data_IF_387751414140
#
_entry.id   IF_387751414140
#
_cell.length_a   1.000
_cell.length_b   1.000
_cell.length_c   1.000
_cell.angle_alpha   90.00
_cell.angle_beta   90.00
_cell.angle_gamma   90.00
#
_symmetry.space_group_name_H-M   'P 1'
#
loop_
_entity.id
_entity.type
_entity.pdbx_description
1 polymer ?
#
# COMPACT_ATOMS: atom_id res chain seq x y z
N UNK A 1 21.14 -3.80 -11.63
CA UNK A 1 20.76 -4.91 -11.11
C UNK A 1 20.30 -5.05 -9.59
N UNK A 2 18.80 -5.82 -9.64
CA UNK A 2 18.27 -5.70 -8.10
C UNK A 2 18.55 -6.95 -7.32
N UNK A 3 18.38 -7.01 -6.13
CA UNK A 3 18.87 -8.04 -5.10
C UNK A 3 17.51 -8.14 -4.54
N UNK A 4 17.82 -9.25 -4.13
CA UNK A 4 16.82 -10.10 -3.64
C UNK A 4 16.76 -10.18 -2.06
N UNK A 5 16.17 -9.07 -1.66
CA UNK A 5 16.38 -8.85 -0.24
C UNK A 5 15.19 -9.29 0.56
N UNK A 6 15.07 -10.24 1.63
CA UNK A 6 14.71 -10.78 2.47
C UNK A 6 14.51 -10.22 4.22
N UNK A 7 14.97 -9.05 4.54
CA UNK A 7 15.29 -8.10 5.52
C UNK A 7 13.86 -8.73 6.61
N UNK A 8 14.30 -8.37 7.52
CA UNK A 8 12.60 -8.56 8.59
C UNK A 8 12.19 -6.71 8.59
N UNK A 9 11.03 -6.67 8.08
CA UNK A 9 10.67 -5.29 7.45
C UNK A 9 10.66 -4.75 6.37
N UNK A 10 12.13 -4.01 6.11
CA UNK A 10 12.79 -3.63 4.47
C UNK A 10 13.36 -4.80 3.86
N UNK A 11 12.15 -5.37 3.56
CA UNK A 11 12.29 -6.38 2.35
C UNK A 11 12.04 -5.96 0.96
N UNK A 12 12.59 -6.79 0.09
CA UNK A 12 12.50 -6.28 -1.38
C UNK A 12 10.95 -6.08 -2.21
N UNK A 13 10.59 -5.23 -2.96
CA UNK A 13 9.11 -5.11 -3.11
C UNK A 13 9.44 -5.16 -4.74
N UNK A 14 8.20 -5.87 -5.69
CA UNK A 14 8.24 -5.37 -6.93
C UNK A 14 8.63 -4.37 -7.80
N UNK A 15 9.56 -4.41 -8.43
CA UNK A 15 9.61 -2.78 -9.43
C UNK A 15 8.62 -2.43 -9.60
N UNK A 16 7.48 -2.83 -10.09
CA UNK A 16 6.12 -2.01 -10.70
C UNK A 16 5.88 -0.85 -9.37
N UNK A 17 5.51 -1.51 -8.35
CA UNK A 17 5.27 -1.22 -6.69
C UNK A 17 5.92 0.37 -6.68
N UNK A 18 7.53 -0.24 -6.66
CA UNK A 18 8.43 0.76 -6.27
C UNK A 18 8.14 2.38 -7.60
N UNK A 19 7.98 2.03 -8.76
CA UNK A 19 8.28 2.63 -9.66
C UNK A 19 6.63 3.61 -9.45
N UNK A 20 5.41 3.04 -9.11
CA UNK A 20 4.25 3.94 -8.76
C UNK A 20 4.11 4.17 -7.56
N UNK A 21 4.80 4.18 -6.89
CA UNK A 21 5.25 4.65 -5.18
C UNK A 21 6.49 6.07 -5.76
N UNK A 22 7.15 5.70 -6.77
CA UNK A 22 7.82 7.15 -6.88
C UNK A 22 7.24 8.19 -7.42
N UNK A 23 6.21 7.78 -8.62
CA UNK A 23 5.71 8.83 -8.97
C UNK A 23 4.12 9.65 -8.64
N UNK A 24 3.87 8.66 -6.81
CA UNK A 24 2.87 8.97 -6.02
C UNK A 24 3.83 9.69 -5.12
N UNK A 25 4.67 9.94 -4.94
CA UNK A 25 5.75 10.75 -3.80
C UNK A 25 5.24 12.06 -4.43
N UNK A 26 5.49 12.50 -5.34
CA UNK A 26 5.46 14.02 -5.25
C UNK A 26 3.90 14.54 -5.86
N UNK A 27 2.92 14.07 -6.24
CA UNK A 27 1.33 14.21 -6.55
C UNK A 27 0.45 12.63 -6.90
N UNK A 28 -0.18 13.08 -5.57
CA UNK A 28 -1.27 11.23 -5.37
C UNK A 28 -2.40 11.90 -5.81
N UNK A 29 -2.71 11.31 -7.24
CA UNK A 29 -3.96 11.11 -7.69
C UNK A 29 -4.50 13.11 -7.80
N UNK A 30 -3.31 13.75 -8.54
CA UNK A 30 -3.64 15.15 -8.58
C UNK A 30 -4.20 16.00 -7.68
N UNK A 31 -3.91 15.88 -6.16
CA UNK A 31 -4.08 16.37 -5.14
C UNK A 31 -3.18 17.67 -4.82
N UNK A 32 -1.89 17.33 -5.51
CA UNK A 32 -0.83 18.39 -5.52
C UNK A 32 0.19 17.96 -4.06
N UNK A 33 -0.46 16.84 -3.68
CA UNK A 33 0.08 15.99 -2.24
C UNK A 33 0.73 14.70 -2.63
N UNK A 34 1.91 14.80 -1.68
CA UNK A 34 2.57 13.60 -1.91
C UNK A 34 1.60 12.52 -1.07
N UNK A 35 1.36 11.23 -1.68
CA UNK A 35 0.72 9.69 -0.70
C UNK A 35 1.01 10.14 0.73
N UNK A 36 2.59 10.06 1.17
CA UNK A 36 2.86 10.52 2.41
C UNK A 36 2.38 11.64 3.22
N UNK A 37 1.69 12.54 2.85
CA UNK A 37 1.11 13.67 3.41
C UNK A 37 0.02 13.74 3.63
N UNK A 38 -0.78 12.82 2.80
CA UNK A 38 -2.44 12.94 2.95
C UNK A 38 -2.84 12.36 4.55
N UNK A 39 -3.81 12.52 5.34
CA UNK A 39 -4.21 12.20 6.21
C UNK A 39 -4.70 10.45 5.97
N UNK A 40 -4.77 9.72 7.28
CA UNK A 40 -4.96 8.49 6.85
C UNK A 40 -6.51 8.51 7.20
N UNK A 41 -7.38 9.65 7.56
CA UNK A 41 -8.99 9.75 7.94
C UNK A 41 -9.15 10.71 6.50
N UNK A 42 -8.71 11.06 5.99
CA UNK A 42 -8.63 11.92 4.64
C UNK A 42 -10.03 10.50 3.80
N UNK A 43 -10.67 11.18 2.94
CA UNK A 43 -11.95 10.57 2.37
C UNK A 43 -11.27 9.60 1.37
N UNK A 44 -10.01 9.85 0.39
CA UNK A 44 -8.98 9.45 -0.77
C UNK A 44 -8.12 7.93 0.18
N UNK A 45 -7.80 8.48 1.29
CA UNK A 45 -7.12 7.53 1.71
C UNK A 45 -7.71 6.34 2.45
N UNK A 46 -9.14 6.59 2.73
CA UNK A 46 -9.89 5.77 3.50
C UNK A 46 -9.93 5.07 2.22
N UNK A 47 -10.51 5.70 1.17
CA UNK A 47 -11.03 4.55 -0.13
C UNK A 47 -9.68 3.97 -0.55
N UNK A 48 -8.18 4.44 -0.59
CA UNK A 48 -7.54 3.49 -0.85
C UNK A 48 -7.22 2.43 -0.07
N UNK A 49 -6.98 2.31 1.15
CA UNK A 49 -6.94 1.58 2.26
C UNK A 49 -7.90 0.52 1.94
N UNK A 50 -9.70 0.97 1.91
CA UNK A 50 -10.46 -0.03 1.25
C UNK A 50 -10.26 -1.04 0.32
N UNK A 51 -9.85 -0.47 -1.16
CA UNK A 51 -9.49 -1.26 -2.18
C UNK A 51 -8.47 -1.93 -1.84
N UNK A 52 -7.37 -1.82 -0.97
CA UNK A 52 -5.84 -2.65 -0.54
C UNK A 52 -6.93 -3.59 0.51
N UNK A 53 -7.89 -3.60 0.71
CA UNK A 53 -8.22 -4.58 2.16
C UNK A 53 -9.09 -5.73 1.33
N UNK A 54 -9.98 -5.06 0.63
CA UNK A 54 -10.66 -5.79 -1.03
C UNK A 54 -10.20 -6.69 -1.90
N UNK A 55 -8.10 -5.84 -2.29
CA UNK A 55 -7.36 -6.58 -3.22
C UNK A 55 -7.35 -8.01 -2.49
N UNK A 56 -6.34 -7.51 -1.44
CA UNK A 56 -5.77 -8.72 -0.35
C UNK A 56 -6.97 -9.51 0.12
N UNK A 57 -8.19 -9.76 0.14
CA UNK A 57 -9.62 -10.49 0.22
C UNK A 57 -9.49 -11.34 -1.09
N UNK A 58 -9.48 -10.61 -2.23
CA UNK A 58 -9.57 -11.60 -3.52
C UNK A 58 -8.35 -12.23 -3.71
N UNK A 59 -7.35 -11.96 -3.82
CA UNK A 59 -6.43 -12.56 -4.32
C UNK A 59 -5.98 -13.52 -3.07
N UNK A 60 -6.13 -13.71 -2.06
CA UNK A 60 -6.24 -14.93 -0.56
C UNK A 60 -7.48 -15.36 -0.36
N UNK A 61 -8.27 -15.24 -1.36
CA UNK A 61 -9.75 -16.00 -1.36
C UNK A 61 -10.65 -16.22 -0.20
N UNK A 62 -10.69 -15.45 0.82
CA UNK A 62 -10.61 -14.87 2.18
C UNK A 62 -12.38 -14.14 2.00
N UNK A 63 -13.07 -14.76 2.98
CA UNK A 63 -14.43 -13.58 2.88
C UNK A 63 -14.70 -13.06 4.29
N UNK A 64 -15.99 -12.24 4.29
CA UNK A 64 -16.13 -11.66 5.84
C UNK A 64 -15.98 -12.27 7.18
N UNK A 65 -15.63 -13.54 6.57
CA UNK A 65 -15.46 -14.64 8.27
C UNK A 65 -13.60 -14.12 8.69
N UNK A 66 -13.35 -13.67 7.95
CA UNK A 66 -11.75 -13.06 8.47
C UNK A 66 -11.49 -11.56 8.22
N UNK A 67 -10.90 -11.21 9.46
CA UNK A 67 -10.45 -9.46 9.69
C UNK A 67 -9.01 -9.44 9.23
N UNK A 68 -8.83 -8.41 8.10
CA UNK A 68 -7.98 -7.79 7.28
C UNK A 68 -6.99 -7.05 8.23
N UNK A 69 -6.17 -7.15 8.78
CA UNK A 69 -5.37 -6.38 9.82
C UNK A 69 -3.94 -5.34 9.06
N UNK A 70 -3.91 -4.30 8.90
CA UNK A 70 -2.51 -3.80 8.62
C UNK A 70 -1.75 -2.84 9.92
N UNK A 71 -0.73 -4.42 10.34
CA UNK A 71 0.05 -3.40 11.85
C UNK A 71 1.04 -3.18 11.29
N UNK A 72 2.12 -2.71 12.13
CA UNK A 72 3.42 -2.41 11.70
C UNK A 72 4.12 -3.86 11.85
N UNK A 73 5.28 -3.94 11.39
CA UNK A 73 6.57 -4.85 10.92
C UNK A 73 7.30 -4.59 11.66
N UNK A 74 8.56 -5.92 11.49
CA UNK A 74 9.11 -6.54 12.45
C UNK A 74 10.09 -4.79 12.50
#
# INVERSE_FOLDING_TARGET
MRVYNFSAGPAMLPLPVLERAQSELVDWQGSGMSVTEVSHRGKAFVACAGHAEQMLRTVLGVGDDYAVLFLQGG
#
